data_IF_184903978395
#
_entry.id   IF_184903978395
#
_cell.length_a   1.000
_cell.length_b   1.000
_cell.length_c   1.000
_cell.angle_alpha   90.00
_cell.angle_beta   90.00
_cell.angle_gamma   90.00
#
_symmetry.space_group_name_H-M   'P 1'
#
loop_
_entity.id
_entity.type
_entity.pdbx_description
1 polymer ?
#
# COMPACT_ATOMS: atom_id res chain seq x y z
N UNK A 1 56.26 28.49 5.70
CA UNK A 1 55.25 29.23 6.23
C UNK A 1 54.11 28.94 5.08
N UNK A 2 54.07 29.54 3.51
CA UNK A 2 53.19 29.45 2.23
C UNK A 2 52.64 27.70 2.45
N UNK A 3 53.30 27.15 2.06
CA UNK A 3 53.15 25.29 2.23
C UNK A 3 52.37 24.51 3.39
N UNK A 4 52.63 25.93 4.46
CA UNK A 4 52.04 25.15 6.11
C UNK A 4 50.60 25.71 5.72
N UNK A 5 50.25 26.55 5.36
CA UNK A 5 49.03 27.69 5.20
C UNK A 5 47.90 26.90 3.52
N UNK A 6 48.57 26.66 2.64
CA UNK A 6 48.10 26.22 1.67
C UNK A 6 47.32 24.13 1.91
N UNK A 7 48.39 23.88 2.61
CA UNK A 7 48.07 22.82 3.29
C UNK A 7 46.67 22.60 4.46
N UNK A 8 46.84 23.46 4.84
CA UNK A 8 45.61 23.97 5.84
C UNK A 8 44.51 24.29 5.64
N UNK A 9 44.60 24.96 4.47
CA UNK A 9 43.32 24.99 3.33
C UNK A 9 42.70 24.27 2.47
N UNK A 10 43.32 23.35 2.09
CA UNK A 10 43.08 22.30 1.33
C UNK A 10 42.54 21.18 2.37
N UNK A 11 43.17 21.21 3.52
CA UNK A 11 42.67 20.03 4.82
C UNK A 11 41.17 20.92 5.11
N UNK A 12 41.17 22.31 4.89
CA UNK A 12 39.83 22.93 5.56
C UNK A 12 39.02 22.65 4.26
N UNK A 13 38.91 22.78 2.91
CA UNK A 13 38.10 22.28 1.82
C UNK A 13 37.35 20.97 1.68
N UNK A 14 38.29 20.13 1.83
CA UNK A 14 38.04 18.95 2.17
C UNK A 14 36.92 18.20 3.15
N UNK A 15 37.57 19.05 4.36
CA UNK A 15 36.49 18.67 5.38
C UNK A 15 34.89 19.27 5.10
N UNK A 16 35.20 21.16 4.89
CA UNK A 16 33.87 21.19 4.24
C UNK A 16 33.10 20.61 3.56
N UNK A 17 33.68 19.69 2.45
CA UNK A 17 33.46 19.40 1.13
C UNK A 17 32.27 18.04 1.69
N UNK A 18 33.55 17.17 2.48
CA UNK A 18 32.52 16.26 3.44
C UNK A 18 31.80 16.60 4.11
N UNK A 19 31.55 17.49 4.67
CA UNK A 19 30.03 17.80 5.41
C UNK A 19 29.10 18.34 4.68
N UNK A 20 29.45 18.81 3.77
CA UNK A 20 28.49 19.51 2.80
C UNK A 20 27.85 17.86 1.83
N UNK A 21 28.58 17.12 2.07
CA UNK A 21 28.39 15.74 1.08
C UNK A 21 27.39 14.78 2.06
N UNK A 22 28.17 15.11 3.37
CA UNK A 22 27.04 14.59 4.63
C UNK A 22 25.66 14.75 4.43
N UNK A 23 25.52 16.52 5.05
CA UNK A 23 24.45 17.28 5.18
C UNK A 23 23.95 17.00 3.66
N UNK A 24 23.81 16.89 2.31
CA UNK A 24 23.26 16.65 1.48
C UNK A 24 22.70 15.25 1.05
N UNK A 25 23.33 13.69 1.90
CA UNK A 25 23.52 12.73 1.76
C UNK A 25 21.74 12.43 3.00
N UNK A 26 21.81 13.18 4.07
CA UNK A 26 20.87 13.15 5.07
C UNK A 26 19.58 13.92 4.49
N UNK A 27 19.63 14.83 3.64
CA UNK A 27 18.71 15.90 2.96
C UNK A 27 17.62 14.58 1.80
N UNK A 28 18.65 13.86 1.33
CA UNK A 28 18.36 13.03 0.01
C UNK A 28 17.55 11.66 0.97
N UNK A 29 17.58 11.35 2.13
CA UNK A 29 16.52 10.19 2.55
C UNK A 29 15.94 11.12 3.57
N UNK A 30 14.58 10.05 3.03
CA UNK A 30 13.44 10.63 4.09
C UNK A 30 12.60 11.60 3.43
N UNK A 31 11.74 11.50 1.98
CA UNK A 31 10.63 11.72 1.66
C UNK A 31 10.03 10.32 1.87
N UNK A 32 9.54 10.13 3.53
CA UNK A 32 8.89 8.89 3.45
C UNK A 32 7.23 9.54 4.15
N UNK A 33 6.22 9.39 3.03
CA UNK A 33 4.96 8.91 3.15
C UNK A 33 4.46 8.91 4.43
N UNK A 34 3.88 10.46 4.82
CA UNK A 34 3.46 10.59 5.96
C UNK A 34 2.49 9.14 7.16
N UNK A 35 2.14 8.35 5.97
CA UNK A 35 1.10 7.04 6.70
C UNK A 35 1.66 6.27 7.21
N UNK A 36 2.80 6.05 6.88
CA UNK A 36 3.55 4.65 7.38
C UNK A 36 4.42 4.42 8.89
N UNK A 37 3.77 5.25 9.72
CA UNK A 37 4.03 5.42 11.03
C UNK A 37 4.03 4.46 11.84
N UNK A 38 2.01 4.38 12.04
CA UNK A 38 1.21 3.87 12.79
C UNK A 38 1.12 2.22 12.72
N UNK A 39 1.13 1.93 11.93
CA UNK A 39 1.27 -0.15 11.01
C UNK A 39 2.10 -0.18 10.12
N UNK A 40 2.82 -1.67 10.41
CA UNK A 40 3.57 -1.86 8.77
C UNK A 40 2.86 -3.48 8.78
N UNK A 41 3.26 -4.43 7.58
CA UNK A 41 3.54 -5.40 7.31
C UNK A 41 4.21 -6.40 7.72
N UNK A 42 5.54 -6.30 9.26
CA UNK A 42 6.37 -6.90 9.13
C UNK A 42 5.71 -7.53 10.39
N UNK A 43 5.82 -9.14 9.99
CA UNK A 43 4.95 -10.22 10.85
C UNK A 43 5.46 -10.32 12.51
N UNK A 44 6.67 -10.12 12.62
CA UNK A 44 7.31 -10.17 13.65
C UNK A 44 7.71 -8.57 14.67
N UNK A 45 7.20 -7.74 14.11
CA UNK A 45 6.62 -5.96 14.58
C UNK A 45 5.65 -5.98 15.50
N UNK A 46 6.08 -5.08 16.83
CA UNK A 46 4.62 -4.73 17.10
C UNK A 46 3.70 -3.66 16.70
N UNK A 47 4.10 -3.12 15.52
CA UNK A 47 3.10 -2.21 14.25
C UNK A 47 2.70 -3.42 13.07
N UNK A 48 3.27 -4.37 13.37
CA UNK A 48 2.64 -5.79 12.20
C UNK A 48 1.32 -5.92 12.48
N UNK A 49 0.77 -7.03 11.50
CA UNK A 49 -0.60 -7.37 10.80
C UNK A 49 -1.24 -8.20 12.17
N UNK A 50 -0.36 -8.97 13.40
CA UNK A 50 -0.91 -9.32 14.29
C UNK A 50 -1.20 -9.07 15.53
N UNK A 51 -0.92 -7.47 15.34
CA UNK A 51 -0.99 -6.68 16.39
C UNK A 51 -1.69 -5.28 15.88
N UNK A 52 -2.20 -5.30 14.74
CA UNK A 52 -3.18 -4.31 14.34
C UNK A 52 -4.23 -3.59 14.96
N UNK A 53 -5.37 -4.71 15.93
CA UNK A 53 -5.80 -4.24 16.41
C UNK A 53 -5.90 -3.95 17.90
N UNK A 54 -4.48 -3.79 18.23
CA UNK A 54 -4.49 -3.15 19.49
C UNK A 54 -3.76 -1.94 19.70
N UNK A 55 -2.96 -1.66 18.35
CA UNK A 55 -2.55 0.01 18.23
C UNK A 55 -3.76 0.74 18.39
N UNK A 56 -4.85 0.66 18.12
CA UNK A 56 -6.01 1.70 18.26
C UNK A 56 -7.45 1.08 18.31
N UNK A 57 -7.90 1.63 19.63
CA UNK A 57 -9.54 1.29 19.75
C UNK A 57 -10.43 1.06 18.30
N UNK A 58 -10.30 1.80 17.46
CA UNK A 58 -11.04 1.91 16.04
C UNK A 58 -10.52 0.62 15.14
N UNK A 59 -9.74 0.12 15.77
CA UNK A 59 -8.87 -1.12 14.61
C UNK A 59 -9.39 -2.45 15.30
N UNK A 60 -9.86 -2.45 16.60
CA UNK A 60 -10.11 -3.60 17.10
C UNK A 60 -10.95 -4.75 16.38
N UNK A 61 -11.38 -3.99 15.29
CA UNK A 61 -11.87 -5.71 14.47
C UNK A 61 -11.00 -6.39 14.01
N UNK A 62 -9.69 -6.11 13.96
CA UNK A 62 -8.26 -6.59 13.09
C UNK A 62 -8.01 -7.32 13.82
N UNK A 63 -8.36 -8.00 15.14
CA UNK A 63 -8.13 -9.09 15.99
C UNK A 63 -9.40 -9.96 16.49
N UNK A 64 -10.65 -9.21 16.69
CA UNK A 64 -11.78 -9.79 17.19
C UNK A 64 -12.83 -9.96 15.84
N UNK A 65 -12.88 -9.44 14.58
CA UNK A 65 -13.51 -9.59 13.34
C UNK A 65 -13.30 -10.83 13.19
N UNK A 66 -14.77 -12.04 13.23
CA UNK A 66 -15.01 -13.05 12.33
C UNK A 66 -14.81 -13.48 10.94
N UNK A 67 -14.53 -11.87 10.71
CA UNK A 67 -15.21 -12.02 9.21
C UNK A 67 -14.51 -11.42 8.64
N UNK A 68 -12.79 -11.33 8.92
CA UNK A 68 -11.79 -10.43 8.02
C UNK A 68 -11.32 -10.97 6.64
N UNK A 69 -10.61 -10.84 6.02
CA UNK A 69 -9.92 -10.31 4.67
C UNK A 69 -8.73 -10.36 4.82
N UNK A 70 -7.77 -11.28 4.15
CA UNK A 70 -8.00 -11.88 3.01
C UNK A 70 -8.68 -13.43 3.45
N UNK A 71 -9.37 -14.09 2.45
CA UNK A 71 -9.59 -15.48 3.32
C UNK A 71 -8.90 -16.54 2.06
N UNK A 72 -8.56 -18.07 2.37
CA UNK A 72 -8.40 -18.80 1.57
C UNK A 72 -9.17 -19.27 0.49
N UNK A 73 -9.28 -18.97 -0.90
CA UNK A 73 -10.49 -19.67 -1.71
C UNK A 73 -9.92 -20.88 -2.24
N UNK A 74 -10.44 -22.32 -1.54
CA UNK A 74 -9.89 -23.66 -2.03
C UNK A 74 -10.84 -24.52 -2.83
N UNK A 75 -10.75 -24.32 -3.95
CA UNK A 75 -11.71 -25.32 -4.88
C UNK A 75 -13.04 -26.47 -3.98
N UNK A 76 -12.48 -27.05 -2.89
CA UNK A 76 -13.00 -27.86 -2.11
C UNK A 76 -13.99 -27.85 -1.49
N UNK A 77 -14.13 -26.55 -1.26
CA UNK A 77 -14.89 -25.58 -0.67
C UNK A 77 -15.79 -24.57 -0.77
N UNK A 78 -15.56 -24.34 -1.75
CA UNK A 78 -16.60 -23.12 -2.95
C UNK A 78 -18.04 -23.87 -3.21
N UNK A 79 -19.06 -23.05 -3.19
CA UNK A 79 -20.24 -23.51 -3.70
C UNK A 79 -20.20 -22.28 -5.02
N UNK A 80 -20.86 -23.39 -5.96
CA UNK A 80 -20.51 -22.76 -7.31
C UNK A 80 -21.85 -22.28 -7.40
N UNK A 81 -22.68 -21.09 -7.58
CA UNK A 81 -23.96 -20.88 -7.80
C UNK A 81 -24.13 -20.43 -8.91
N UNK A 82 -24.52 -20.85 -10.17
CA UNK A 82 -24.86 -20.88 -11.04
C UNK A 82 -26.35 -19.77 -11.59
N UNK A 83 -27.05 -19.03 -10.93
CA UNK A 83 -27.83 -18.54 -11.04
C UNK A 83 -27.58 -16.73 -10.62
N UNK A 84 -26.50 -16.76 -10.45
CA UNK A 84 -26.08 -15.21 -10.06
C UNK A 84 -26.27 -14.18 -11.22
N UNK A 85 -25.77 -14.92 -12.82
CA UNK A 85 -25.90 -14.30 -13.75
C UNK A 85 -24.33 -13.63 -14.06
N UNK A 86 -23.94 -13.51 -15.12
CA UNK A 86 -22.50 -12.36 -15.68
C UNK A 86 -22.68 -10.90 -14.70
N UNK A 87 -21.24 -11.15 -13.81
CA UNK A 87 -21.01 -9.69 -13.82
C UNK A 87 -21.42 -8.30 -15.00
N UNK A 88 -22.30 -7.64 -14.53
CA UNK A 88 -22.72 -6.23 -15.53
C UNK A 88 -21.47 -5.77 -15.14
N UNK A 89 -20.63 -4.77 -16.30
CA UNK A 89 -19.97 -3.62 -15.69
C UNK A 89 -19.44 -2.95 -16.79
N UNK A 90 -20.05 -1.72 -16.68
CA UNK A 90 -20.04 -0.29 -17.25
C UNK A 90 -19.46 0.75 -16.92
N UNK A 91 -17.74 -0.10 -16.97
CA UNK A 91 -16.76 1.44 -16.51
C UNK A 91 -16.45 2.02 -17.64
N UNK A 92 -16.51 3.51 -17.51
CA UNK A 92 -16.45 4.45 -18.48
C UNK A 92 -14.36 5.12 -17.97
N UNK A 93 -14.39 5.59 -19.42
CA UNK A 93 -12.72 6.39 -18.98
C UNK A 93 -13.30 7.84 -18.14
N UNK A 94 -12.12 7.88 -17.50
CA UNK A 94 -11.99 8.73 -16.49
C UNK A 94 -10.32 9.25 -15.96
N UNK A 95 -10.35 10.51 -15.81
CA UNK A 95 -8.92 11.07 -15.53
C UNK A 95 -8.19 10.30 -14.20
N UNK A 96 -7.62 10.22 -13.75
CA UNK A 96 -6.69 9.32 -13.08
C UNK A 96 -5.74 9.79 -12.45
N UNK A 97 -5.31 9.77 -11.41
CA UNK A 97 -4.03 10.19 -10.71
C UNK A 97 -3.45 9.22 -9.61
N UNK A 98 -1.86 8.17 -10.07
CA UNK A 98 -1.39 7.42 -9.36
C UNK A 98 -0.97 8.19 -8.20
N UNK A 99 -1.51 7.45 -6.74
CA UNK A 99 -0.76 7.98 -5.89
C UNK A 99 -0.25 6.99 -5.23
N UNK A 100 0.90 7.34 -4.33
CA UNK A 100 1.48 6.61 -3.17
C UNK A 100 0.98 6.89 -2.26
N UNK A 101 0.38 5.89 -1.21
CA UNK A 101 0.49 6.57 0.40
C UNK A 101 0.85 5.92 1.22
N UNK A 102 2.51 4.58 0.96
CA UNK A 102 3.26 4.36 1.48
C UNK A 102 2.83 2.92 1.67
N UNK A 103 1.91 2.19 2.47
CA UNK A 103 1.39 1.26 2.13
C UNK A 103 0.76 0.76 1.43
N UNK A 104 0.33 1.63 0.09
CA UNK A 104 -0.42 0.69 -1.15
C UNK A 104 -0.35 2.25 -1.80
N UNK A 105 -0.31 1.54 -3.51
CA UNK A 105 -0.46 2.70 -4.70
C UNK A 105 -1.95 2.52 -4.88
N UNK A 106 -2.74 3.88 -5.12
CA UNK A 106 -4.05 4.66 -5.42
C UNK A 106 -4.64 5.30 -6.43
N UNK A 107 -5.33 4.73 -6.92
CA UNK A 107 -5.65 5.53 -8.42
C UNK A 107 -6.96 6.86 -7.54
N UNK A 108 -6.92 8.13 -8.07
CA UNK A 108 -7.26 9.49 -6.72
C UNK A 108 -8.57 9.89 -7.45
N UNK A 109 -9.62 9.12 -6.86
CA UNK A 109 -10.80 9.76 -6.55
C UNK A 109 -11.82 9.81 -8.04
N UNK A 110 -11.83 9.74 -9.01
CA UNK A 110 -12.46 9.04 -10.16
C UNK A 110 -12.46 8.14 -10.29
N UNK A 111 -13.52 7.31 -9.63
CA UNK A 111 -13.54 5.89 -9.79
C UNK A 111 -14.86 5.78 -11.04
N UNK A 112 -14.06 5.02 -11.97
CA UNK A 112 -14.77 5.17 -12.99
C UNK A 112 -15.56 3.70 -12.68
N UNK A 113 -15.96 3.21 -11.10
CA UNK A 113 -16.99 2.67 -10.62
C UNK A 113 -18.23 3.52 -10.74
N UNK A 114 -19.73 2.66 -11.82
CA UNK A 114 -20.86 3.20 -11.10
C UNK A 114 -21.19 2.54 -9.96
N UNK A 115 -21.65 3.87 -9.03
CA UNK A 115 -22.36 3.38 -7.93
C UNK A 115 -23.08 2.50 -8.24
N UNK A 116 -23.42 1.78 -7.53
CA UNK A 116 -24.35 0.13 -7.05
C UNK A 116 -24.93 0.05 -5.82
N UNK A 117 -26.58 0.72 -6.27
CA UNK A 117 -26.96 0.91 -5.04
C UNK A 117 -27.06 -1.17 -4.18
N UNK A 118 -26.39 -1.01 -2.95
CA UNK A 118 -26.11 -2.30 -2.35
C UNK A 118 -27.57 -3.01 -1.72
N UNK A 119 -28.53 -2.27 -1.38
CA UNK A 119 -29.68 -2.71 -1.44
C UNK A 119 -30.12 -3.68 -0.14
N UNK A 120 -29.40 -3.84 0.59
CA UNK A 120 -28.79 -5.27 1.61
C UNK A 120 -28.45 -6.58 0.40
N UNK A 121 -28.30 -6.76 -0.62
CA UNK A 121 -28.31 -7.93 -1.35
C UNK A 121 -26.48 -8.49 -1.16
N UNK A 122 -26.75 -10.00 -0.47
CA UNK A 122 -25.94 -10.80 -0.50
C UNK A 122 -25.02 -10.41 -2.04
N UNK A 123 -23.83 -10.54 -1.84
CA UNK A 123 -22.27 -10.67 -2.66
C UNK A 123 -22.01 -11.75 -2.91
N UNK A 124 -22.21 -12.08 -4.01
CA UNK A 124 -21.63 -13.89 -4.02
C UNK A 124 -20.66 -13.62 -5.45
N UNK A 125 -20.09 -14.79 -5.32
CA UNK A 125 -18.34 -14.58 -6.74
C UNK A 125 -18.80 -15.63 -7.78
N UNK A 126 -18.93 -15.03 -9.26
CA UNK A 126 -18.62 -15.26 -10.32
C UNK A 126 -17.26 -16.32 -10.65
N UNK A 127 -17.86 -17.31 -11.03
CA UNK A 127 -16.60 -18.01 -12.14
C UNK A 127 -17.67 -18.17 -13.49
N UNK A 128 -16.52 -17.96 -14.77
CA UNK A 128 -16.97 -18.10 -16.20
C UNK A 128 -16.84 -19.63 -16.52
N UNK A 129 -17.57 -19.83 -17.30
CA UNK A 129 -17.39 -21.45 -17.91
C UNK A 129 -16.09 -21.15 -18.90
N UNK A 130 -15.25 -22.15 -19.05
CA UNK A 130 -13.95 -22.43 -19.99
C UNK A 130 -14.61 -22.81 -21.44
N UNK A 131 -15.04 -22.21 -22.38
CA UNK A 131 -15.01 -23.27 -23.48
C UNK A 131 -13.72 -23.90 -23.93
N UNK A 132 -13.64 -25.15 -23.95
CA UNK A 132 -12.73 -25.94 -24.61
C UNK A 132 -12.77 -26.05 -26.27
N UNK A 133 -11.71 -25.20 -26.60
CA UNK A 133 -11.69 -24.49 -27.95
C UNK A 133 -10.79 -26.14 -28.44
N UNK A 134 -12.11 -27.23 -29.45
CA UNK A 134 -11.44 -28.34 -30.25
C UNK A 134 -9.99 -27.79 -30.67
#
# INVERSE_FOLDING_TARGET
MKKLIEQSCDLGFFLSLVLVLSVASCLATCQEVEGEREFNYDEGSAKGPGHWGELRSEWSMCNSGRMQSPIDLLNERVETVSNLGKLNRDYKPSNASLINRGHDMMDSETNARPLQPTNKRSVKLYRPRVREEN
#
